data_IF_197382650020
#
_entry.id   IF_197382650020
#
_cell.length_a   1.000
_cell.length_b   1.000
_cell.length_c   1.000
_cell.angle_alpha   90.00
_cell.angle_beta   90.00
_cell.angle_gamma   90.00
#
_symmetry.space_group_name_H-M   'P 1'
#
loop_
_entity.id
_entity.type
_entity.pdbx_description
1 polymer ?
#
# COMPACT_ATOMS: atom_id res chain seq x y z
N UNK A 1 13.64 24.68 39.54
CA UNK A 1 13.40 24.88 37.59
C UNK A 1 12.28 24.04 36.90
N UNK A 2 11.20 24.95 36.57
CA UNK A 2 9.88 24.26 36.27
C UNK A 2 10.26 23.79 34.96
N UNK A 3 10.13 22.74 34.66
CA UNK A 3 9.82 21.98 33.49
C UNK A 3 8.88 22.53 32.36
N UNK A 4 8.98 22.84 31.49
CA UNK A 4 8.08 23.65 30.56
C UNK A 4 7.15 21.94 29.74
N UNK A 5 6.11 22.37 29.87
CA UNK A 5 4.93 21.10 29.38
C UNK A 5 5.61 20.92 27.70
N UNK A 6 5.97 19.70 27.20
CA UNK A 6 5.85 19.70 26.04
C UNK A 6 4.54 19.67 25.46
N UNK A 7 4.75 20.84 23.87
CA UNK A 7 3.81 21.48 22.87
C UNK A 7 2.87 20.08 22.57
N UNK A 8 1.64 19.83 22.88
CA UNK A 8 1.26 18.70 22.73
C UNK A 8 0.49 19.26 21.14
N UNK A 9 1.10 18.66 20.30
CA UNK A 9 0.75 18.87 18.66
C UNK A 9 -0.58 18.64 18.48
N UNK A 10 -1.29 19.94 18.26
CA UNK A 10 -2.97 20.17 17.40
C UNK A 10 -3.16 18.83 16.93
N UNK A 11 -3.84 17.87 17.30
CA UNK A 11 -4.38 17.30 16.60
C UNK A 11 -5.40 17.46 15.47
N UNK A 12 -5.46 17.10 14.33
CA UNK A 12 -6.34 18.49 13.75
C UNK A 12 -7.54 17.64 14.00
N UNK A 13 -8.79 18.53 14.14
CA UNK A 13 -10.22 18.15 14.33
C UNK A 13 -10.67 17.57 13.01
N UNK A 14 -11.23 15.96 13.67
CA UNK A 14 -11.56 15.22 12.46
C UNK A 14 -12.91 16.01 11.79
N UNK A 15 -13.13 17.16 12.07
CA UNK A 15 -14.11 18.16 10.94
C UNK A 15 -13.28 18.63 9.82
N UNK A 16 -11.74 18.94 10.29
CA UNK A 16 -10.85 19.77 9.26
C UNK A 16 -10.51 18.71 8.15
N UNK A 17 -10.45 17.03 8.49
CA UNK A 17 -10.48 16.29 7.03
C UNK A 17 -11.33 15.76 6.62
N UNK A 18 -12.65 15.35 7.34
CA UNK A 18 -13.81 15.39 6.42
C UNK A 18 -14.23 15.86 5.45
N UNK A 19 -14.35 15.63 4.07
CA UNK A 19 -14.68 15.69 2.86
C UNK A 19 -13.77 16.65 2.50
N UNK A 20 -12.27 16.82 2.95
CA UNK A 20 -11.10 17.18 2.08
C UNK A 20 -10.68 16.45 1.06
N UNK A 21 -10.49 16.98 0.26
CA UNK A 21 -10.09 16.29 -1.40
C UNK A 21 -8.67 16.81 -0.92
N UNK A 22 -7.56 15.15 -0.99
CA UNK A 22 -6.48 15.14 -1.37
C UNK A 22 -5.82 14.93 -2.33
N UNK A 23 -5.62 15.14 -3.55
CA UNK A 23 -5.53 14.82 -4.68
C UNK A 23 -4.33 13.82 -5.18
N UNK A 24 -4.70 13.31 -5.96
CA UNK A 24 -3.64 12.23 -6.25
C UNK A 24 -3.77 11.98 -7.59
N UNK A 25 -2.48 11.99 -8.59
CA UNK A 25 -2.20 12.27 -9.97
C UNK A 25 -2.49 13.12 -10.58
N UNK A 26 -3.08 13.21 -11.44
CA UNK A 26 -4.05 14.53 -12.39
C UNK A 26 -5.43 15.00 -12.15
N UNK A 27 -6.02 13.60 -11.98
CA UNK A 27 -7.62 14.45 -11.71
C UNK A 27 -8.30 13.15 -10.33
N UNK A 28 -7.18 12.26 -9.59
CA UNK A 28 -7.55 11.46 -8.94
C UNK A 28 -7.80 12.41 -7.18
N UNK A 29 -8.21 11.52 -6.38
CA UNK A 29 -8.23 12.14 -5.57
C UNK A 29 -8.85 11.00 -4.22
N UNK A 30 -8.26 11.33 -2.58
CA UNK A 30 -8.68 10.75 -1.37
C UNK A 30 -9.45 11.41 -0.90
N UNK A 31 -11.05 11.39 -0.24
CA UNK A 31 -11.57 12.04 0.61
C UNK A 31 -11.72 11.15 1.81
N UNK A 32 -12.30 11.52 3.28
CA UNK A 32 -12.24 11.05 4.00
C UNK A 32 -13.90 11.40 4.62
N UNK A 33 -14.50 10.54 4.43
CA UNK A 33 -16.21 10.71 4.66
C UNK A 33 -16.62 10.93 6.32
N UNK A 34 -15.76 9.20 6.96
CA UNK A 34 -16.50 8.94 7.97
C UNK A 34 -15.77 7.97 8.68
N UNK A 35 -15.51 8.36 10.00
CA UNK A 35 -14.79 7.35 10.80
C UNK A 35 -15.23 6.80 12.03
N UNK A 36 -15.34 5.34 12.48
CA UNK A 36 -15.57 4.96 13.45
C UNK A 36 -14.17 4.72 14.53
N UNK A 37 -13.91 5.04 15.82
CA UNK A 37 -13.12 5.00 16.62
C UNK A 37 -11.87 5.72 16.62
N UNK A 38 -10.61 6.01 17.30
CA UNK A 38 -9.57 5.93 17.27
C UNK A 38 -8.31 5.26 18.08
N UNK A 39 -7.40 5.62 18.35
CA UNK A 39 -6.33 4.88 19.21
C UNK A 39 -6.91 4.46 20.52
N UNK A 40 -7.30 5.58 21.24
CA UNK A 40 -8.34 4.74 22.53
C UNK A 40 -9.39 3.65 22.15
N UNK A 41 -10.59 3.59 20.84
CA UNK A 41 -11.27 2.52 20.61
C UNK A 41 -10.34 1.50 20.28
N UNK A 42 -8.95 1.59 20.12
CA UNK A 42 -8.56 0.03 20.12
C UNK A 42 -8.33 -0.37 21.55
N UNK A 43 -7.41 0.42 21.93
CA UNK A 43 -7.08 0.16 23.53
C UNK A 43 -8.34 -0.27 24.26
N UNK A 44 -9.35 0.20 24.15
CA UNK A 44 -10.45 -0.03 25.29
C UNK A 44 -10.91 -1.63 24.01
N UNK A 45 -10.86 -1.86 22.98
CA UNK A 45 -11.30 -3.20 22.47
C UNK A 45 -10.46 -4.17 23.16
N UNK A 46 -8.88 -4.08 23.05
CA UNK A 46 -8.06 -4.66 23.88
C UNK A 46 -8.21 -5.30 25.40
N UNK A 47 -8.81 -3.91 25.85
CA UNK A 47 -8.61 -4.32 27.40
C UNK A 47 -10.09 -4.86 27.76
N UNK A 48 -11.36 -5.54 26.92
CA UNK A 48 -12.63 -6.06 27.70
C UNK A 48 -11.62 -7.49 27.55
N UNK A 49 -10.49 -8.10 27.11
CA UNK A 49 -10.43 -9.54 27.68
C UNK A 49 -9.61 -9.18 29.02
N UNK A 50 -9.16 -8.48 29.55
CA UNK A 50 -8.99 -8.07 31.07
C UNK A 50 -10.39 -8.29 31.99
N UNK A 51 -10.43 -8.83 33.11
CA UNK A 51 -11.42 -9.10 34.11
C UNK A 51 -11.15 -7.97 34.83
N UNK A 52 -12.47 -7.46 35.36
CA UNK A 52 -12.39 -6.30 36.42
C UNK A 52 -11.21 -6.87 37.77
N UNK A 53 -10.37 -6.54 37.85
CA UNK A 53 -9.56 -6.75 38.69
C UNK A 53 -7.71 -6.78 38.08
N UNK A 54 -7.98 -6.80 36.97
CA UNK A 54 -6.68 -7.81 36.35
C UNK A 54 -6.08 -5.96 35.55
N UNK A 55 -6.12 -4.99 35.74
CA UNK A 55 -5.94 -4.18 35.25
C UNK A 55 -4.71 -3.60 35.39
N UNK A 56 -3.59 -3.57 35.09
CA UNK A 56 -2.13 -3.24 35.04
C UNK A 56 -2.58 -1.57 34.16
N UNK A 57 -2.41 -0.86 34.53
CA UNK A 57 -2.53 0.83 33.87
C UNK A 57 -0.84 0.90 33.42
N UNK A 58 -1.19 -0.19 31.76
CA UNK A 58 -0.52 0.02 31.17
C UNK A 58 -0.29 1.06 29.89
N UNK A 59 0.22 2.15 29.26
CA UNK A 59 0.49 3.32 28.64
C UNK A 59 -0.22 2.94 27.32
N UNK A 60 -0.99 3.63 26.78
CA UNK A 60 -2.13 3.03 25.53
C UNK A 60 -1.24 2.80 24.44
N UNK A 61 0.11 3.99 24.64
CA UNK A 61 1.26 3.69 23.24
C UNK A 61 1.97 2.20 23.19
N UNK A 62 1.76 1.69 24.69
CA UNK A 62 3.08 0.64 24.89
C UNK A 62 1.87 -0.63 24.38
N UNK A 63 0.50 -0.62 25.04
CA UNK A 63 -0.32 -1.43 24.63
C UNK A 63 -0.25 -1.59 23.38
N UNK A 64 -0.92 -0.57 22.27
CA UNK A 64 -0.77 -0.79 21.11
C UNK A 64 0.42 -0.98 20.38
N UNK A 65 1.85 -0.62 20.50
CA UNK A 65 2.79 -1.03 20.31
C UNK A 65 2.92 -2.80 20.14
N UNK A 66 2.93 -3.68 21.78
CA UNK A 66 2.28 -4.33 21.92
C UNK A 66 1.71 -5.28 20.93
N UNK A 67 0.31 -5.04 20.70
CA UNK A 67 -0.53 -6.22 19.88
C UNK A 67 -0.17 -5.91 18.28
N UNK A 68 0.22 -4.94 18.20
CA UNK A 68 0.86 -4.81 16.45
C UNK A 68 1.96 -5.80 16.35
N UNK A 69 3.33 -5.63 17.07
CA UNK A 69 4.04 -6.28 17.41
C UNK A 69 3.56 -8.08 17.37
N UNK A 70 3.21 -8.28 18.25
CA UNK A 70 2.73 -9.54 18.36
C UNK A 70 1.36 -10.23 16.89
N UNK A 71 1.02 -9.39 16.51
CA UNK A 71 -0.42 -9.95 15.37
C UNK A 71 -1.27 -9.83 16.17
N UNK A 72 -1.77 -9.25 17.33
CA UNK A 72 -3.21 -9.30 17.78
C UNK A 72 -4.07 -8.11 17.03
N UNK A 73 -4.77 -8.67 15.97
CA UNK A 73 -5.76 -7.96 14.70
C UNK A 73 -7.09 -7.68 15.61
N UNK A 74 -7.76 -7.99 15.96
CA UNK A 74 -9.03 -7.97 16.78
C UNK A 74 -9.33 -6.47 16.88
N UNK A 75 -8.35 -6.24 18.14
CA UNK A 75 -8.58 -5.01 18.21
C UNK A 75 -8.61 -3.64 17.39
N UNK A 76 -7.79 -3.83 16.37
CA UNK A 76 -7.75 -2.76 15.55
C UNK A 76 -8.46 -3.23 14.40
N UNK A 77 -9.64 -4.18 14.50
CA UNK A 77 -11.13 -4.65 13.76
C UNK A 77 -11.87 -3.35 14.18
N UNK A 78 -11.69 -2.87 15.56
CA UNK A 78 -12.75 -1.98 15.89
C UNK A 78 -12.79 -0.53 15.95
N UNK A 79 -12.03 0.01 14.40
CA UNK A 79 -11.91 0.89 14.20
C UNK A 79 -12.27 0.66 13.07
N UNK A 80 -13.45 1.71 12.05
CA UNK A 80 -13.67 1.81 10.74
C UNK A 80 -13.38 3.36 10.17
N UNK A 81 -12.98 2.93 8.97
CA UNK A 81 -12.84 4.77 8.12
C UNK A 81 -13.40 4.25 6.46
N UNK A 82 -14.80 4.96 6.24
CA UNK A 82 -14.95 5.05 4.97
C UNK A 82 -14.43 6.17 3.81
N UNK A 83 -14.16 6.05 3.18
CA UNK A 83 -13.17 7.03 2.26
C UNK A 83 -14.16 7.38 0.63
N UNK A 84 -14.46 8.31 0.21
CA UNK A 84 -14.88 8.48 -1.24
C UNK A 84 -13.41 8.89 -2.09
N UNK A 85 -13.60 7.53 -2.98
CA UNK A 85 -11.90 7.99 -3.70
C UNK A 85 -12.43 7.82 -5.30
N UNK A 86 -11.28 8.47 -6.03
CA UNK A 86 -11.68 8.71 -7.60
C UNK A 86 -9.97 7.99 -7.99
N UNK A 87 -10.47 7.39 -8.93
CA UNK A 87 -8.99 5.93 -9.33
C UNK A 87 -9.57 5.58 -10.73
N UNK A 88 -8.31 5.51 -11.37
CA UNK A 88 -7.96 4.73 -11.85
C UNK A 88 -8.71 3.55 -12.48
N UNK A 89 -9.12 3.18 -13.14
CA UNK A 89 -9.65 1.07 -13.32
C UNK A 89 -8.60 0.29 -13.22
N UNK A 90 -7.04 0.89 -13.63
CA UNK A 90 -6.37 -0.33 -13.46
C UNK A 90 -5.83 -0.43 -12.31
N UNK A 91 -5.47 1.29 -11.59
CA UNK A 91 -5.56 0.90 -9.91
C UNK A 91 -6.47 0.22 -8.98
N UNK A 92 -7.97 0.68 -9.25
CA UNK A 92 -9.20 0.11 -8.88
C UNK A 92 -9.20 -1.65 -8.69
N UNK A 93 -8.40 -2.25 -10.18
CA UNK A 93 -8.79 -3.49 -9.98
C UNK A 93 -7.57 -4.19 -9.44
N UNK A 94 -6.19 -3.74 -8.76
CA UNK A 94 -5.74 -3.92 -7.59
C UNK A 94 -6.31 -3.29 -6.50
N UNK A 95 -6.48 -2.71 -5.99
CA UNK A 95 -7.90 -2.49 -4.85
C UNK A 95 -8.38 -3.18 -4.45
N UNK A 96 -9.77 -3.43 -5.22
CA UNK A 96 -10.80 -4.43 -4.84
C UNK A 96 -10.18 -5.75 -4.89
N UNK A 97 -9.13 -6.25 -5.37
CA UNK A 97 -7.97 -7.16 -4.42
C UNK A 97 -8.34 -7.65 -2.76
N UNK A 98 -8.01 -6.60 -2.03
CA UNK A 98 -8.15 -6.28 -0.59
C UNK A 98 -9.74 -6.37 -0.16
N UNK A 99 -9.75 -7.95 -0.14
CA UNK A 99 -11.47 -8.19 -0.03
C UNK A 99 -12.13 -7.69 1.24
N UNK A 100 -11.69 -7.75 1.91
CA UNK A 100 -11.92 -7.76 3.58
C UNK A 100 -12.43 -6.51 3.71
N UNK A 101 -13.39 -5.52 2.77
CA UNK A 101 -13.88 -4.28 3.14
C UNK A 101 -15.44 -4.54 1.80
N UNK A 102 -16.00 -3.18 2.38
CA UNK A 102 -17.02 -2.78 1.83
C UNK A 102 -16.92 -1.32 0.25
N UNK A 103 -17.52 -2.09 -0.48
CA UNK A 103 -17.11 -1.12 -1.53
C UNK A 103 -19.04 -1.15 -2.16
N UNK A 104 -18.88 0.29 -2.75
CA UNK A 104 -20.13 0.65 -3.47
C UNK A 104 -19.42 1.97 -4.56
N UNK A 105 -19.62 1.08 -5.79
CA UNK A 105 -18.79 2.06 -7.04
C UNK A 105 -19.98 2.40 -7.52
N UNK A 106 -19.53 3.58 -8.28
CA UNK A 106 -19.90 4.86 -9.46
C UNK A 106 -20.25 3.62 -10.36
N UNK A 107 -21.96 3.49 -10.72
CA UNK A 107 -22.03 2.50 -12.16
C UNK A 107 -22.15 3.57 -13.33
N UNK A 108 -21.39 3.03 -14.40
CA UNK A 108 -21.39 3.72 -15.85
C UNK A 108 -22.45 2.65 -16.70
N UNK A 109 -23.73 2.04 -15.53
CA UNK A 109 -24.55 1.35 -16.53
C UNK A 109 -25.37 2.59 -16.18
N UNK A 110 -25.77 3.17 -15.22
CA UNK A 110 -27.06 4.59 -14.84
C UNK A 110 -26.44 5.74 -15.16
N UNK A 111 -24.92 5.86 -15.37
CA UNK A 111 -24.41 7.65 -15.29
C UNK A 111 -23.97 7.31 -16.51
N UNK A 112 -23.33 8.57 -17.32
CA UNK A 112 -22.07 8.55 -17.64
C UNK A 112 -20.75 8.33 -17.44
N UNK A 113 -19.66 7.86 -18.12
CA UNK A 113 -18.61 7.38 -17.81
C UNK A 113 -18.04 8.89 -17.30
N UNK A 114 -16.92 8.79 -16.24
CA UNK A 114 -16.03 9.86 -15.56
C UNK A 114 -15.80 10.52 -17.09
N UNK A 115 -15.90 11.89 -17.26
CA UNK A 115 -14.76 12.19 -18.61
C UNK A 115 -13.59 12.55 -18.28
N UNK A 116 -13.17 11.67 -17.91
CA UNK A 116 -11.38 11.80 -17.33
C UNK A 116 -10.99 10.50 -17.50
N UNK A 117 -9.47 10.35 -18.05
CA UNK A 117 -8.48 9.70 -18.03
C UNK A 117 -7.19 10.25 -17.33
N UNK A 118 -6.49 8.83 -16.82
CA UNK A 118 -5.09 9.10 -16.39
C UNK A 118 -4.18 9.39 -17.39
N UNK A 119 -3.44 10.64 -17.31
CA UNK A 119 -2.55 10.54 -18.31
C UNK A 119 -1.09 10.35 -17.80
N UNK A 120 -0.19 9.72 -18.51
CA UNK A 120 1.30 9.50 -18.07
C UNK A 120 1.77 10.97 -19.01
N UNK A 121 2.83 11.68 -18.43
CA UNK A 121 3.80 12.18 -18.21
C UNK A 121 5.04 11.88 -19.52
N UNK A 122 5.44 13.01 -20.06
CA UNK A 122 6.95 12.53 -21.33
C UNK A 122 7.56 11.47 -19.86
N UNK A 123 7.84 12.65 -19.01
CA UNK A 123 8.69 11.49 -17.84
C UNK A 123 8.14 10.85 -16.74
N UNK A 124 7.14 10.46 -16.81
CA UNK A 124 6.25 9.28 -16.11
C UNK A 124 6.41 8.24 -16.65
N UNK A 125 6.78 7.66 -17.78
CA UNK A 125 6.89 6.62 -18.34
C UNK A 125 7.99 5.28 -17.63
N UNK A 126 8.05 4.49 -17.21
CA UNK A 126 9.10 3.53 -16.42
C UNK A 126 9.19 2.41 -17.41
N UNK A 127 10.74 1.99 -17.21
CA UNK A 127 11.17 0.93 -17.97
C UNK A 127 10.85 -0.28 -17.18
N UNK A 128 10.43 -1.53 -17.76
CA UNK A 128 10.42 -2.70 -17.17
C UNK A 128 11.65 -3.28 -16.13
N UNK A 129 11.27 -3.44 -14.98
CA UNK A 129 12.72 -3.85 -14.39
C UNK A 129 13.56 -5.43 -14.40
N UNK A 130 14.55 -5.36 -14.48
CA UNK A 130 15.26 -6.57 -15.24
C UNK A 130 15.12 -7.94 -14.28
N UNK A 131 14.78 -7.98 -12.79
CA UNK A 131 15.15 -8.48 -12.04
C UNK A 131 13.59 -9.19 -11.55
N UNK A 132 12.71 -8.10 -11.67
CA UNK A 132 10.92 -8.32 -11.56
C UNK A 132 10.14 -8.11 -12.45
N UNK A 133 9.28 -9.00 -13.23
CA UNK A 133 8.35 -8.42 -14.21
C UNK A 133 7.37 -8.07 -13.82
N UNK A 134 6.92 -7.94 -12.45
CA UNK A 134 6.06 -7.03 -11.66
C UNK A 134 6.20 -5.54 -11.83
N UNK A 135 7.24 -5.22 -11.50
CA UNK A 135 8.32 -3.96 -10.97
C UNK A 135 8.82 -2.98 -12.47
N UNK A 136 8.57 -1.91 -12.09
CA UNK A 136 9.33 -1.01 -13.12
C UNK A 136 9.99 -0.30 -12.54
N UNK A 137 11.42 -0.07 -12.95
CA UNK A 137 13.00 0.46 -13.03
C UNK A 137 13.07 1.65 -14.10
N UNK A 138 13.33 2.41 -13.06
CA UNK A 138 13.78 3.89 -13.77
C UNK A 138 12.75 4.54 -14.44
N UNK A 139 13.15 5.65 -14.85
CA UNK A 139 11.81 6.64 -15.78
C UNK A 139 12.69 6.60 -16.92
N UNK A 140 12.17 6.69 -18.07
CA UNK A 140 12.38 6.95 -19.84
C UNK A 140 12.82 8.47 -19.58
N UNK A 141 13.13 8.84 -20.67
CA UNK A 141 14.02 10.63 -20.69
C UNK A 141 12.67 11.05 -21.15
N UNK A 142 12.20 12.53 -21.03
CA UNK A 142 11.56 12.73 -21.61
C UNK A 142 11.31 12.92 -23.49
N UNK A 143 12.03 12.82 -23.81
CA UNK A 143 12.17 12.68 -26.00
C UNK A 143 12.19 11.62 -25.53
N UNK A 144 12.37 10.04 -25.22
CA UNK A 144 11.75 8.88 -25.59
C UNK A 144 10.27 8.38 -24.83
N UNK A 145 9.79 9.39 -23.70
CA UNK A 145 8.44 9.28 -23.43
C UNK A 145 7.64 10.28 -24.09
N UNK A 146 7.89 11.06 -24.94
CA UNK A 146 7.09 12.12 -25.55
C UNK A 146 6.23 11.79 -26.81
N UNK A 147 6.67 10.39 -27.92
CA UNK A 147 6.10 9.91 -28.37
C UNK A 147 5.00 8.54 -27.69
N UNK A 148 4.99 8.00 -26.59
CA UNK A 148 4.74 7.40 -25.86
C UNK A 148 3.38 8.10 -25.20
N UNK A 149 3.63 9.11 -24.71
CA UNK A 149 2.41 9.92 -24.49
C UNK A 149 1.54 10.61 -24.77
N UNK A 150 2.04 10.79 -26.34
CA UNK A 150 0.70 11.39 -27.87
C UNK A 150 0.26 10.21 -28.10
N UNK A 151 1.03 9.02 -28.33
CA UNK A 151 -0.08 7.99 -28.32
C UNK A 151 -0.97 7.53 -27.64
N UNK A 152 -0.54 7.89 -26.23
CA UNK A 152 -1.50 7.47 -25.03
C UNK A 152 -2.75 8.08 -25.37
N UNK A 153 -2.37 9.86 -25.91
CA UNK A 153 -3.23 10.72 -25.76
C UNK A 153 -4.46 10.63 -27.19
N UNK A 154 -3.85 10.33 -27.84
CA UNK A 154 -4.35 9.68 -29.29
C UNK A 154 -5.40 9.12 -29.17
N UNK A 155 -5.02 7.50 -28.36
CA UNK A 155 -5.90 6.36 -28.39
C UNK A 155 -7.34 7.35 -27.43
N UNK A 156 -6.49 7.73 -26.05
CA UNK A 156 -7.93 8.05 -25.00
C UNK A 156 -9.13 9.01 -25.76
N UNK A 157 -8.17 9.95 -26.91
CA UNK A 157 -9.31 10.50 -27.41
C UNK A 157 -10.21 9.93 -28.36
N UNK A 158 -9.97 8.90 -29.05
CA UNK A 158 -10.58 7.80 -30.49
C UNK A 158 -11.16 7.58 -28.97
N UNK A 159 -11.32 6.57 -28.29
CA UNK A 159 -11.75 5.79 -27.31
C UNK A 159 -13.00 6.59 -26.69
N UNK A 160 -12.85 8.12 -26.50
CA UNK A 160 -14.20 8.54 -25.52
C UNK A 160 -14.83 9.51 -27.18
N UNK A 161 -14.57 9.42 -28.15
CA UNK A 161 -15.27 9.74 -28.91
C UNK A 161 -15.85 8.89 -29.91
N UNK A 162 -15.70 7.43 -29.11
CA UNK A 162 -16.33 6.28 -29.96
C UNK A 162 -17.30 5.68 -29.13
N UNK A 163 -17.23 6.49 -27.70
CA UNK A 163 -18.50 6.11 -26.68
C UNK A 163 -19.23 6.69 -26.75
N UNK A 164 -19.13 8.73 -27.37
CA UNK A 164 -19.91 9.51 -27.33
C UNK A 164 -20.82 9.19 -28.50
N UNK A 165 -20.10 8.63 -29.79
CA UNK A 165 -20.86 8.36 -30.88
C UNK A 165 -21.80 7.07 -30.62
N UNK A 166 -21.55 6.12 -29.90
CA UNK A 166 -22.60 5.29 -29.47
C UNK A 166 -23.81 5.85 -28.38
N UNK A 167 -23.22 6.55 -27.53
CA UNK A 167 -24.90 6.97 -26.72
C UNK A 167 -25.52 7.79 -27.58
N UNK A 168 -25.02 8.46 -28.96
CA UNK A 168 -25.87 9.76 -29.68
C UNK A 168 -26.66 8.48 -30.56
N UNK A 169 -26.23 7.33 -30.86
CA UNK A 169 -26.67 5.98 -31.85
C UNK A 169 -27.92 5.84 -31.09
N UNK A 170 -28.17 5.78 -29.50
CA UNK A 170 -29.12 5.50 -28.52
C UNK A 170 -28.84 3.77 -28.57
N UNK A 171 -27.44 3.58 -27.89
CA UNK A 171 -26.71 2.15 -27.79
C UNK A 171 -27.00 2.52 -26.19
N UNK A 172 -27.47 1.25 -25.35
CA UNK A 172 -27.23 1.17 -24.20
C UNK A 172 -26.08 1.36 -23.28
N UNK A 173 -26.09 2.33 -22.57
CA UNK A 173 -24.88 2.61 -21.46
C UNK A 173 -23.87 1.72 -20.97
N UNK A 174 -24.24 0.24 -21.10
CA UNK A 174 -23.11 -0.54 -20.53
C UNK A 174 -22.40 -1.40 -21.92
N UNK A 175 -23.27 -1.13 -22.93
CA UNK A 175 -22.34 -1.63 -24.36
C UNK A 175 -21.53 -0.54 -24.62
N UNK A 176 -21.92 0.45 -25.07
CA UNK A 176 -20.84 1.91 -25.28
C UNK A 176 -19.74 1.84 -24.66
N UNK A 177 -19.37 1.99 -23.45
CA UNK A 177 -18.57 1.98 -22.24
C UNK A 177 -17.32 0.73 -22.37
N UNK A 178 -17.55 -0.57 -22.80
CA UNK A 178 -16.80 -1.42 -23.27
C UNK A 178 -15.51 -1.36 -23.03
N UNK A 179 -14.80 -0.41 -24.46
CA UNK A 179 -14.03 0.11 -25.77
C UNK A 179 -13.27 1.45 -24.71
N UNK A 180 -13.37 1.90 -23.26
CA UNK A 180 -12.64 2.64 -22.38
C UNK A 180 -11.86 2.34 -21.83
N UNK A 181 -10.59 3.03 -21.88
CA UNK A 181 -9.49 2.72 -21.62
C UNK A 181 -9.13 1.95 -19.95
N UNK A 182 -8.77 1.26 -19.63
CA UNK A 182 -8.36 1.35 -18.15
C UNK A 182 -7.92 2.39 -17.39
N UNK A 183 -7.34 3.62 -18.14
CA UNK A 183 -6.96 4.74 -17.10
C UNK A 183 -8.33 5.81 -17.04
N UNK A 184 -8.99 5.47 -17.60
CA UNK A 184 -10.14 6.20 -16.75
C UNK A 184 -10.12 6.08 -15.49
N UNK A 185 -11.19 6.72 -14.86
CA UNK A 185 -11.45 7.29 -13.92
C UNK A 185 -12.42 6.72 -13.10
N UNK A 186 -12.39 6.25 -12.10
CA UNK A 186 -14.24 5.63 -11.21
C UNK A 186 -14.16 6.26 -10.10
N UNK A 187 -15.13 6.28 -9.44
CA UNK A 187 -15.49 6.49 -8.24
C UNK A 187 -16.12 5.79 -7.49
N UNK A 188 -15.69 5.66 -6.18
CA UNK A 188 -16.33 4.25 -5.04
C UNK A 188 -16.23 4.95 -3.81
N UNK A 189 -17.13 4.75 -3.31
CA UNK A 189 -17.42 4.39 -1.67
C UNK A 189 -16.68 3.20 -1.22
N UNK A 190 -15.61 3.58 -0.47
CA UNK A 190 -14.24 2.59 0.17
C UNK A 190 -14.74 2.84 1.90
N UNK A 191 -14.96 1.40 2.30
CA UNK A 191 -15.02 1.35 3.88
C UNK A 191 -14.62 -0.35 4.01
N UNK A 192 -13.64 0.30 5.62
CA UNK A 192 -12.55 -0.88 5.64
C UNK A 192 -12.30 -0.89 7.13
N UNK A 193 -12.13 -1.46 7.55
CA UNK A 193 -11.97 -1.75 9.53
C UNK A 193 -10.19 -1.35 9.42
N UNK A 194 -9.52 -0.95 10.69
CA UNK A 194 -8.62 -0.18 10.29
C UNK A 194 -7.24 -1.18 10.35
N UNK A 195 -7.33 -2.52 10.99
CA UNK A 195 -6.50 -3.88 11.13
C UNK A 195 -6.21 -4.12 9.09
N UNK A 196 -7.30 -4.64 8.39
CA UNK A 196 -7.34 -4.63 7.05
C UNK A 196 -6.83 -3.10 5.83
N UNK A 197 -7.12 -2.52 6.64
CA UNK A 197 -6.34 -0.96 6.00
C UNK A 197 -5.27 -0.89 6.36
N UNK A 198 -4.10 -1.40 7.31
CA UNK A 198 -3.11 -1.26 7.78
C UNK A 198 -2.45 -2.39 6.75
N UNK A 199 -2.85 -3.31 6.35
CA UNK A 199 -2.46 -4.69 5.55
C UNK A 199 -2.52 -3.88 4.30
N UNK A 200 -3.43 -3.32 3.94
CA UNK A 200 -4.13 -2.45 2.55
C UNK A 200 -2.53 -1.98 2.03
N UNK A 201 -2.18 -0.46 3.01
CA UNK A 201 -0.88 0.30 3.30
C UNK A 201 0.28 -0.57 3.39
N UNK A 202 0.50 -1.51 4.34
CA UNK A 202 1.65 -2.37 3.78
C UNK A 202 1.88 -2.82 2.57
N UNK A 203 1.05 -2.91 2.18
CA UNK A 203 1.68 -3.52 0.64
C UNK A 203 1.46 -2.78 -0.37
N UNK A 204 0.79 -1.72 -0.36
CA UNK A 204 0.54 -0.93 -1.65
C UNK A 204 1.54 0.63 -1.43
N UNK A 205 1.72 0.86 -0.23
CA UNK A 205 3.14 1.74 0.42
C UNK A 205 4.40 1.24 0.03
N UNK A 206 4.58 -0.43 -0.42
CA UNK A 206 5.88 -1.02 -0.45
C UNK A 206 6.31 -0.10 -1.87
N UNK A 207 7.65 -0.59 -2.00
CA UNK A 207 8.45 0.49 -3.46
C UNK A 207 8.00 -0.87 -4.72
N UNK A 208 7.61 -2.29 -4.38
CA UNK A 208 7.59 -2.38 -5.53
C UNK A 208 6.14 -2.29 -6.29
N UNK A 209 5.58 -1.91 -5.36
CA UNK A 209 4.17 -1.32 -5.73
C UNK A 209 4.07 -0.77 -7.03
N UNK A 210 3.05 -0.76 -7.69
CA UNK A 210 2.77 0.49 -8.92
C UNK A 210 2.88 1.67 -8.62
N UNK A 211 3.66 2.18 -9.15
CA UNK A 211 3.50 4.27 -8.76
C UNK A 211 2.27 4.90 -8.44
N UNK A 212 1.08 4.40 -9.32
CA UNK A 212 -0.07 4.92 -9.25
C UNK A 212 -1.07 4.50 -7.63
N UNK A 213 -1.05 3.25 -7.65
CA UNK A 213 -1.38 2.93 -6.69
C UNK A 213 -0.72 3.13 -5.15
N UNK A 214 0.65 3.18 -4.90
CA UNK A 214 1.19 3.40 -3.97
C UNK A 214 1.24 5.06 -3.37
N UNK A 215 0.76 5.78 -4.39
CA UNK A 215 0.46 6.94 -4.43
C UNK A 215 -1.00 7.11 -3.56
N UNK A 216 -1.45 6.37 -4.03
CA UNK A 216 -3.50 6.54 -2.90
C UNK A 216 -2.80 5.85 -1.44
N UNK A 217 -1.92 5.18 -1.59
CA UNK A 217 -1.84 4.26 -0.38
C UNK A 217 -0.98 5.24 0.70
N UNK A 218 -0.20 6.10 0.22
CA UNK A 218 0.80 6.69 0.74
C UNK A 218 -0.01 8.46 1.08
N UNK A 219 -0.56 8.87 0.50
CA UNK A 219 -1.89 9.74 0.70
C UNK A 219 -2.69 9.56 1.75
N UNK A 220 -3.67 8.27 1.65
CA UNK A 220 -4.24 7.63 2.96
C UNK A 220 -3.38 7.85 4.08
N UNK A 221 -2.45 7.00 4.15
CA UNK A 221 -1.58 6.61 5.15
C UNK A 221 -0.97 8.41 6.07
N UNK A 222 -0.28 8.52 5.04
CA UNK A 222 0.38 10.05 5.71
C UNK A 222 -0.76 11.57 5.93
N UNK A 223 -1.54 11.31 5.03
CA UNK A 223 -2.59 12.67 4.85
C UNK A 223 -3.51 12.26 6.13
N UNK A 224 -4.35 11.31 6.31
CA UNK A 224 -5.38 10.67 7.31
C UNK A 224 -5.07 9.95 8.07
N UNK A 225 -4.70 8.94 7.88
CA UNK A 225 -4.35 7.55 8.94
C UNK A 225 -3.23 8.25 9.97
N UNK A 226 -2.22 8.72 9.81
CA UNK A 226 -1.53 9.51 10.77
C UNK A 226 -1.93 10.13 11.63
N UNK A 227 -3.18 10.86 11.48
CA UNK A 227 -3.71 11.88 11.59
C UNK A 227 -4.84 11.56 12.75
N UNK A 228 -5.40 10.85 12.65
CA UNK A 228 -6.74 9.82 12.86
C UNK A 228 -6.18 8.76 14.31
N UNK A 229 -5.80 8.10 13.39
CA UNK A 229 -4.77 7.05 14.95
C UNK A 229 -3.22 7.22 14.71
N UNK A 230 -2.70 8.13 15.25
CA UNK A 230 -1.34 8.77 15.58
C UNK A 230 -0.53 7.91 15.89
N UNK A 231 -1.13 7.09 17.29
CA UNK A 231 -0.55 6.12 17.96
C UNK A 231 -0.10 4.65 16.98
N UNK A 232 -1.79 4.12 16.20
CA UNK A 232 -1.44 3.20 15.59
C UNK A 232 -0.51 3.49 14.47
N UNK A 233 -0.29 4.62 13.83
CA UNK A 233 0.37 4.82 12.46
C UNK A 233 2.21 4.62 13.06
N UNK A 234 2.33 5.07 14.09
CA UNK A 234 4.07 4.88 14.52
C UNK A 234 4.04 3.67 15.01
N UNK A 235 3.55 2.48 15.11
CA UNK A 235 3.54 1.44 15.28
C UNK A 235 3.45 0.47 14.08
N UNK A 236 2.60 1.52 13.06
CA UNK A 236 2.71 0.37 12.17
C UNK A 236 3.73 0.98 11.10
N UNK A 237 3.95 1.82 11.71
CA UNK A 237 5.33 2.09 10.16
C UNK A 237 6.88 1.12 10.89
N UNK A 238 7.00 1.53 12.48
CA UNK A 238 7.96 0.39 12.91
C UNK A 238 7.88 -0.87 12.86
N UNK A 239 6.95 -1.63 12.79
CA UNK A 239 6.42 -2.94 12.93
C UNK A 239 6.16 -3.27 11.31
N UNK A 240 5.66 -2.62 10.46
CA UNK A 240 5.37 -3.51 9.40
C UNK A 240 6.15 -2.63 7.89
N UNK A 241 6.27 -1.63 7.91
CA UNK A 241 7.19 -0.59 6.97
C UNK A 241 8.06 -0.93 7.01
N UNK A 242 8.94 -0.79 8.13
CA UNK A 242 9.96 -0.31 8.27
C UNK A 242 10.91 -1.50 9.02
N UNK A 243 9.91 -2.47 9.17
CA UNK A 243 10.38 -3.50 9.79
C UNK A 243 10.88 -4.78 8.40
N UNK A 244 12.32 -5.29 8.86
CA UNK A 244 12.90 -6.74 8.18
C UNK A 244 12.27 -7.61 8.62
N UNK A 245 11.64 -8.70 7.82
CA UNK A 245 11.37 -10.00 8.27
C UNK A 245 12.68 -10.40 7.97
N UNK A 246 13.02 -11.66 9.21
CA UNK A 246 14.26 -12.47 8.81
C UNK A 246 13.22 -13.82 9.02
N UNK A 247 13.77 -14.61 8.35
CA UNK A 247 13.37 -16.00 7.59
C UNK A 247 13.68 -16.98 8.56
N UNK A 248 13.72 -18.02 9.25
CA UNK A 248 14.43 -19.30 9.87
C UNK A 248 15.59 -19.43 9.07
N UNK A 249 15.89 -19.54 7.71
CA UNK A 249 17.16 -19.56 6.66
C UNK A 249 17.90 -18.27 6.88
N UNK A 250 17.69 -16.87 6.87
CA UNK A 250 18.31 -15.81 7.21
C UNK A 250 19.13 -16.05 8.39
N UNK A 251 18.21 -16.26 9.65
CA UNK A 251 19.06 -16.50 11.11
C UNK A 251 19.99 -17.97 10.95
N UNK A 252 19.77 -18.65 10.27
CA UNK A 252 21.13 -19.25 9.76
C UNK A 252 22.30 -19.03 9.40
N UNK A 253 21.87 -18.25 8.21
CA UNK A 253 23.21 -17.61 7.85
C UNK A 253 24.04 -16.60 8.94
N UNK A 254 22.57 -15.53 9.51
CA UNK A 254 23.62 -14.94 10.26
C UNK A 254 24.42 -15.71 11.42
N UNK A 255 23.30 -16.58 12.03
CA UNK A 255 24.27 -17.47 13.29
C UNK A 255 25.64 -18.12 12.83
N UNK A 256 25.83 -18.84 11.26
CA UNK A 256 27.19 -18.79 10.79
C UNK A 256 28.19 -17.68 10.69
N UNK A 257 27.62 -16.78 11.05
CA UNK A 257 28.65 -15.51 10.17
C UNK A 257 29.11 -14.59 11.68
N UNK A 258 27.85 -14.90 12.57
CA UNK A 258 28.57 -14.66 14.26
C UNK A 258 29.34 -15.55 14.45
N UNK A 259 29.40 -16.77 14.05
CA UNK A 259 30.10 -17.90 14.66
C UNK A 259 31.89 -17.66 13.91
N UNK A 260 31.66 -16.71 13.13
CA UNK A 260 33.15 -16.66 12.82
C UNK A 260 33.05 -17.53 10.81
N UNK A 261 32.26 -17.74 10.70
CA UNK A 261 32.48 -18.71 9.10
C UNK A 261 31.68 -17.57 8.24
N UNK A 262 32.56 -16.93 7.69
CA UNK A 262 32.55 -15.57 6.48
C UNK A 262 31.81 -16.37 5.16
N UNK A 263 31.79 -17.55 4.88
CA UNK A 263 31.48 -18.32 3.88
C UNK A 263 30.48 -18.16 3.43
N UNK A 264 29.81 -17.32 2.46
CA UNK A 264 28.21 -17.10 2.55
C UNK A 264 27.79 -18.35 1.91
N UNK A 265 26.23 -18.68 1.36
CA UNK A 265 25.70 -19.63 0.71
C UNK A 265 25.65 -19.05 -0.91
N UNK A 266 27.05 -20.08 -1.69
CA UNK A 266 26.91 -19.72 -3.25
C UNK A 266 25.80 -20.53 -3.99
N UNK A 267 24.84 -21.59 -3.17
CA UNK A 267 24.10 -22.12 -4.34
C UNK A 267 22.86 -22.42 -2.94
N UNK A 268 22.18 -22.91 -3.94
CA UNK A 268 20.36 -23.18 -3.03
C UNK A 268 20.91 -24.36 -2.18
N UNK A 269 21.39 -25.45 -2.35
CA UNK A 269 21.52 -26.65 -1.74
C UNK A 269 21.97 -25.88 0.03
N UNK A 270 23.13 -24.48 -0.31
CA UNK A 270 24.23 -24.21 1.00
C UNK A 270 23.22 -23.45 1.58
N UNK A 271 21.74 -22.76 0.62
CA UNK A 271 21.49 -21.86 1.38
C UNK A 271 20.25 -22.43 2.65
N UNK A 272 19.56 -23.53 2.03
CA UNK A 272 18.62 -24.19 2.17
C UNK A 272 18.65 -25.29 3.34
N UNK A 273 20.26 -25.26 3.26
CA UNK A 273 20.93 -26.63 4.14
C UNK A 273 20.19 -28.14 3.80
N UNK A 274 21.43 -28.98 3.92
CA UNK A 274 21.18 -30.15 3.65
C UNK A 274 19.82 -31.46 3.80
N UNK A 275 19.45 -30.90 4.00
CA UNK A 275 17.97 -31.41 4.68
C UNK A 275 16.82 -32.21 3.53
N UNK A 276 17.39 -31.40 1.71
CA UNK A 276 16.85 -31.51 0.85
C UNK A 276 17.63 -32.22 -0.25
N UNK A 277 18.07 -33.73 -0.41
CA UNK A 277 19.25 -34.21 -1.19
C UNK A 277 18.47 -34.10 -2.77
N UNK A 278 17.12 -34.07 -3.04
CA UNK A 278 16.75 -33.93 -4.33
C UNK A 278 17.28 -32.10 -5.01
N UNK A 279 17.36 -31.36 -4.42
CA UNK A 279 17.91 -30.09 -4.82
C UNK A 279 19.18 -29.68 -5.58
N UNK A 280 18.46 -29.76 -7.10
CA UNK A 280 19.59 -29.70 -8.26
C UNK A 280 20.14 -27.96 -8.29
N UNK A 281 21.66 -27.58 -7.94
CA UNK A 281 22.38 -26.41 -8.16
C UNK A 281 21.65 -25.76 -9.23
N UNK A 282 20.79 -24.63 -8.92
CA UNK A 282 20.60 -23.63 -9.46
C UNK A 282 21.11 -22.69 -9.62
N UNK A 283 21.72 -22.09 -10.41
CA UNK A 283 22.29 -20.76 -10.48
C UNK A 283 21.86 -19.60 -10.31
N UNK A 284 20.30 -19.33 -9.89
CA UNK A 284 19.71 -18.52 -9.55
C UNK A 284 19.05 -18.99 -8.11
N UNK A 285 18.96 -18.16 -7.28
CA UNK A 285 18.20 -18.55 -5.79
C UNK A 285 17.84 -17.40 -5.58
N UNK A 286 16.57 -16.85 -5.47
CA UNK A 286 16.04 -15.41 -4.92
C UNK A 286 15.96 -15.80 -3.48
N UNK A 287 15.90 -16.80 -3.31
CA UNK A 287 15.40 -16.24 -1.56
C UNK A 287 17.01 -16.18 -1.00
N UNK A 288 18.06 -17.04 -1.42
CA UNK A 288 19.52 -16.69 -1.14
C UNK A 288 19.81 -15.02 -1.44
N UNK A 289 19.39 -14.43 -2.60
CA UNK A 289 19.72 -13.31 -2.96
C UNK A 289 18.72 -11.90 -2.15
N UNK A 290 17.44 -12.06 -2.11
CA UNK A 290 16.93 -11.69 -0.61
C UNK A 290 17.65 -11.49 0.30
N UNK A 291 17.92 -12.96 0.85
CA UNK A 291 18.89 -12.91 2.33
C UNK A 291 19.70 -11.75 2.56
N UNK A 292 20.90 -11.87 0.65
CA UNK A 292 21.72 -11.14 0.75
C UNK A 292 21.71 -9.97 1.20
N UNK A 293 21.07 -9.26 0.20
CA UNK A 293 20.50 -8.19 0.12
C UNK A 293 19.68 -7.56 1.74
N UNK A 294 19.06 -8.50 2.51
CA UNK A 294 18.87 -8.04 3.90
C UNK A 294 20.10 -7.98 4.75
N UNK A 295 21.85 -8.83 4.81
CA UNK A 295 22.51 -8.78 5.39
C UNK A 295 23.31 -7.59 4.88
N UNK A 296 23.14 -7.12 3.46
CA UNK A 296 24.12 -5.96 3.01
C UNK A 296 23.24 -4.58 3.77
N UNK A 297 21.98 -4.46 3.73
CA UNK A 297 21.57 -3.77 4.56
C UNK A 297 21.71 -3.36 5.74
N UNK A 298 21.99 -4.40 6.74
CA UNK A 298 22.35 -4.21 8.11
C UNK A 298 23.70 -4.50 8.31
N UNK A 299 24.62 -3.87 7.01
CA UNK A 299 26.00 -4.09 7.39
C UNK A 299 26.92 -5.44 7.26
N UNK A 300 26.55 -5.89 7.30
CA UNK A 300 26.96 -7.58 7.64
C UNK A 300 27.92 -8.81 6.78
N UNK A 301 27.47 -8.00 5.17
CA UNK A 301 27.69 -8.51 4.03
C UNK A 301 27.94 -7.09 3.50
N UNK A 302 29.25 -7.27 2.22
CA UNK A 302 29.64 -5.81 1.21
C UNK A 302 28.44 -6.62 0.21
N UNK A 303 28.22 -5.31 -0.61
CA UNK A 303 27.42 -5.33 -1.73
C UNK A 303 28.63 -6.03 -2.64
N UNK A 304 28.37 -7.31 -3.59
CA UNK A 304 29.32 -7.56 -4.57
C UNK A 304 28.82 -6.92 -5.96
#
# INVERSE_FOLDING_TARGET
MSSAPSAVQDTPSLDSLRWKKFPVLDDGFVTLVDVMGNDASVVQAARVSYGEGTRKVSDDRQLIRYLLRHAHTTPFEMAEVKFLVRVPMDCWRQWVRHRTANINEYSTRYSLAIDSMQATGNDGWRSQAASNRQGSDGFLTNNDGHPLTQSEQELQSLARRVYEERLQAGIAREQARKDLPLSTYTEAYWKIDLHNLLHFLALRMDSHAQLEIRRYAETIGNEIIAKLFPLCWEAFLDYRVEAMRLTRLDRGVIQRLASGNTALPASREDFHTAQDESWVSLERCRERDECFAKLASLGLVTES
#
